data_IF_106498847794
#
_entry.id   IF_106498847794
#
_cell.length_a   1.000
_cell.length_b   1.000
_cell.length_c   1.000
_cell.angle_alpha   90.00
_cell.angle_beta   90.00
_cell.angle_gamma   90.00
#
_symmetry.space_group_name_H-M   'P 1'
#
loop_
_entity.id
_entity.type
_entity.pdbx_description
1 polymer ?
#
# COMPACT_ATOMS: atom_id res chain seq x y z
N UNK A 1 -15.18 -8.33 -5.82
CA UNK A 1 -14.17 -6.94 -5.98
C UNK A 1 -13.19 -7.51 -4.90
N UNK A 2 -11.74 -6.52 -5.71
CA UNK A 2 -11.01 -6.47 -4.65
C UNK A 2 -10.68 -5.11 -3.74
N UNK A 3 -10.21 -5.13 -2.49
CA UNK A 3 -10.09 -4.26 -1.68
C UNK A 3 -8.19 -4.03 -1.08
N UNK A 4 -8.36 -2.93 -1.06
CA UNK A 4 -6.29 -2.81 -0.46
C UNK A 4 -6.64 -3.84 1.20
N UNK A 5 -7.60 -3.13 1.97
CA UNK A 5 -7.87 -4.25 3.45
C UNK A 5 -7.79 -5.81 3.23
N UNK A 6 -8.39 -6.10 2.05
CA UNK A 6 -8.28 -7.70 1.59
C UNK A 6 -6.87 -8.40 1.29
N UNK A 7 -5.85 -7.49 0.88
CA UNK A 7 -4.78 -7.40 0.44
C UNK A 7 -3.87 -8.72 1.04
N UNK A 8 -3.74 -8.18 2.59
CA UNK A 8 -3.72 -8.88 3.84
C UNK A 8 -4.11 -10.23 3.96
N UNK A 9 -5.18 -10.18 3.66
CA UNK A 9 -6.13 -11.47 3.92
C UNK A 9 -5.68 -12.64 2.91
N UNK A 10 -5.72 -11.73 1.81
CA UNK A 10 -5.42 -12.74 0.43
C UNK A 10 -3.75 -13.21 0.23
N UNK A 11 -2.68 -12.17 1.06
CA UNK A 11 -1.25 -13.03 1.36
C UNK A 11 -1.23 -14.06 2.12
N UNK A 12 -2.42 -13.69 3.66
CA UNK A 12 -1.81 -14.66 4.44
C UNK A 12 -2.42 -16.17 3.71
N UNK A 13 -3.80 -16.10 3.12
CA UNK A 13 -4.35 -17.17 2.28
C UNK A 13 -3.05 -18.12 1.04
N UNK A 14 -2.46 -17.04 0.33
CA UNK A 14 -1.52 -17.53 -0.42
C UNK A 14 -0.48 -18.25 0.30
N UNK A 15 0.03 -17.71 1.83
CA UNK A 15 0.91 -18.32 1.89
C UNK A 15 0.41 -19.40 2.47
N UNK A 16 -0.49 -19.93 3.49
CA UNK A 16 -1.16 -20.70 3.40
C UNK A 16 -0.98 -22.20 2.66
N UNK A 17 -1.81 -21.75 1.07
CA UNK A 17 -1.83 -22.11 0.18
C UNK A 17 -0.67 -22.92 -0.64
N UNK A 18 0.70 -21.66 -0.38
CA UNK A 18 1.84 -22.38 -0.85
C UNK A 18 2.34 -23.35 -0.10
N UNK A 19 2.38 -23.44 1.54
CA UNK A 19 2.88 -24.22 2.39
C UNK A 19 2.33 -25.47 2.02
N UNK A 20 0.89 -26.11 2.04
CA UNK A 20 0.16 -26.67 1.29
C UNK A 20 0.63 -27.26 0.30
N UNK A 21 0.99 -26.90 -0.97
CA UNK A 21 1.89 -27.10 -1.97
C UNK A 21 3.26 -27.52 -1.95
N UNK A 22 4.22 -27.14 -0.63
CA UNK A 22 5.28 -26.83 -0.60
C UNK A 22 5.88 -27.52 1.09
N UNK A 23 5.71 -28.31 1.67
CA UNK A 23 5.63 -28.52 2.68
C UNK A 23 7.01 -28.23 3.28
N UNK A 24 8.05 -28.64 2.32
CA UNK A 24 8.99 -28.84 2.86
C UNK A 24 9.75 -27.61 2.95
N UNK A 25 9.31 -26.87 2.57
CA UNK A 25 10.24 -25.13 2.63
C UNK A 25 9.06 -24.43 3.84
N UNK A 26 7.81 -25.02 4.35
CA UNK A 26 7.89 -24.63 5.97
C UNK A 26 8.79 -24.42 6.69
N UNK A 27 9.40 -25.52 6.95
CA UNK A 27 10.77 -25.64 7.62
C UNK A 27 11.84 -24.73 8.00
N UNK A 28 11.68 -23.43 6.79
CA UNK A 28 12.94 -22.90 6.46
C UNK A 28 12.52 -20.98 7.35
N UNK A 29 13.46 -20.45 7.11
CA UNK A 29 13.03 -18.87 8.27
C UNK A 29 12.24 -18.36 6.93
N UNK A 30 11.05 -17.51 6.98
CA UNK A 30 10.10 -16.60 6.44
C UNK A 30 10.93 -15.39 6.91
N UNK A 31 11.24 -14.69 5.53
CA UNK A 31 11.43 -13.08 5.25
C UNK A 31 10.32 -12.19 4.47
N UNK A 32 9.50 -11.56 4.59
CA UNK A 32 8.98 -10.42 3.54
C UNK A 32 9.89 -9.01 3.93
N UNK A 33 9.76 -8.88 2.11
CA UNK A 33 10.33 -7.55 1.93
C UNK A 33 9.40 -6.93 0.64
N UNK A 34 9.68 -5.72 0.71
CA UNK A 34 8.82 -5.23 -0.24
C UNK A 34 9.82 -3.63 -0.40
N UNK A 35 8.92 -2.75 -1.90
CA UNK A 35 10.04 -1.77 -2.49
C UNK A 35 8.37 -0.50 -2.71
N UNK A 36 8.86 0.66 -2.34
CA UNK A 36 7.59 1.63 -2.81
C UNK A 36 6.27 1.37 -2.00
N UNK A 37 4.97 1.30 -2.77
CA UNK A 37 4.25 0.68 -1.65
C UNK A 37 3.86 -0.14 -0.96
N UNK A 38 4.46 -1.39 -1.29
CA UNK A 38 4.79 -2.39 -0.45
C UNK A 38 5.36 -2.02 1.41
N UNK A 39 5.66 -0.45 1.42
CA UNK A 39 5.39 -0.10 2.50
C UNK A 39 4.29 0.37 3.29
N UNK A 40 3.33 0.17 3.19
CA UNK A 40 1.78 -0.52 3.61
C UNK A 40 1.80 -1.63 3.42
N UNK A 41 1.99 -2.40 2.52
CA UNK A 41 1.62 -4.20 2.27
C UNK A 41 1.89 -5.41 3.07
N UNK A 42 3.66 -4.40 3.48
CA UNK A 42 4.45 -5.31 4.58
C UNK A 42 4.33 -4.82 5.46
N UNK A 43 3.95 -4.12 6.31
CA UNK A 43 3.38 -4.15 7.63
C UNK A 43 1.92 -4.83 8.15
N UNK A 44 1.18 -4.54 7.30
CA UNK A 44 -0.16 -5.29 7.11
C UNK A 44 -0.63 -6.74 7.07
N UNK A 45 0.70 -7.09 6.23
CA UNK A 45 0.41 -8.45 6.06
C UNK A 45 1.37 -9.10 7.39
N UNK A 46 2.24 -8.50 7.79
CA UNK A 46 2.70 -8.85 9.16
C UNK A 46 2.11 -8.89 10.11
N UNK A 47 1.35 -7.71 10.43
CA UNK A 47 0.31 -7.90 11.08
C UNK A 47 -0.44 -8.95 10.85
N UNK A 48 -1.26 -9.12 9.84
CA UNK A 48 -2.19 -10.59 9.60
C UNK A 48 -1.45 -11.63 10.10
N UNK A 49 -0.54 -11.81 9.27
CA UNK A 49 0.07 -13.21 9.89
C UNK A 49 0.31 -13.36 11.59
N UNK A 50 0.44 -12.55 12.16
CA UNK A 50 1.23 -12.53 13.63
C UNK A 50 -0.98 -12.67 14.53
N UNK A 51 -1.79 -11.60 13.97
CA UNK A 51 -3.06 -11.58 14.42
C UNK A 51 -4.44 -11.88 13.99
N UNK A 52 -3.67 -13.10 12.64
CA UNK A 52 -4.39 -14.02 12.11
C UNK A 52 -5.96 -13.62 12.29
N UNK A 53 -6.60 -12.74 11.04
CA UNK A 53 -7.85 -12.76 11.01
C UNK A 53 -9.01 -13.50 10.89
N UNK A 54 -9.83 -13.46 11.32
CA UNK A 54 -11.20 -14.71 11.50
C UNK A 54 -11.25 -15.60 10.82
N UNK A 55 -11.48 -15.40 9.65
CA UNK A 55 -11.76 -16.02 8.10
C UNK A 55 -10.19 -16.89 7.76
N UNK A 56 -9.19 -16.31 8.01
CA UNK A 56 -8.00 -17.31 8.21
C UNK A 56 -6.92 -17.72 9.30
N UNK A 57 -8.03 -17.65 10.24
CA UNK A 57 -7.24 -17.92 11.82
C UNK A 57 -7.05 -20.11 12.03
N UNK A 58 -7.72 -20.31 10.91
CA UNK A 58 -8.24 -22.26 11.11
C UNK A 58 -6.80 -22.78 10.28
N UNK A 59 -5.61 -22.18 10.26
CA UNK A 59 -4.79 -22.80 9.27
C UNK A 59 -3.75 -23.41 10.30
N UNK A 60 -3.64 -24.67 9.45
CA UNK A 60 -2.30 -25.11 10.63
C UNK A 60 -0.86 -25.19 10.14
N UNK A 61 -0.82 -24.34 9.48
CA UNK A 61 0.30 -23.22 8.91
C UNK A 61 0.83 -22.41 9.81
N UNK A 62 -0.22 -21.88 10.65
CA UNK A 62 -0.35 -20.44 11.65
C UNK A 62 0.79 -20.59 12.64
N UNK A 63 1.18 -21.57 13.90
CA UNK A 63 2.10 -21.22 14.15
C UNK A 63 3.55 -21.07 13.83
N UNK A 64 3.32 -22.21 12.67
CA UNK A 64 4.91 -22.59 12.40
C UNK A 64 5.68 -21.49 11.48
N UNK A 65 4.60 -20.83 10.44
CA UNK A 65 4.96 -19.58 9.93
C UNK A 65 4.88 -18.37 11.00
N UNK A 66 4.61 -18.04 12.01
CA UNK A 66 4.73 -16.91 13.41
C UNK A 66 6.30 -17.14 13.80
N UNK A 67 6.84 -18.80 14.17
CA UNK A 67 7.36 -19.19 14.43
C UNK A 67 9.36 -18.91 13.25
N UNK A 68 8.80 -18.92 12.36
CA UNK A 68 9.68 -19.28 11.49
C UNK A 68 9.98 -17.68 10.88
N UNK A 69 9.23 -16.19 10.90
CA UNK A 69 9.04 -15.33 10.33
C UNK A 69 10.19 -14.64 11.47
N UNK A 70 11.22 -14.44 11.03
CA UNK A 70 12.81 -14.05 10.84
C UNK A 70 13.06 -12.25 10.48
N UNK A 71 12.24 -11.73 9.66
CA UNK A 71 12.46 -10.27 9.01
C UNK A 71 12.14 -9.74 10.22
N UNK A 72 12.29 -9.20 11.49
CA UNK A 72 11.61 -8.87 12.90
C UNK A 72 13.18 -9.17 13.53
N UNK A 73 14.31 -8.33 13.17
CA UNK A 73 15.60 -8.38 14.56
C UNK A 73 14.88 -6.90 15.40
N UNK A 74 14.55 -7.81 16.64
CA UNK A 74 14.82 -7.47 18.03
C UNK A 74 15.58 -5.80 17.83
N UNK A 75 14.82 -4.71 18.70
CA UNK A 75 15.24 -3.78 19.05
C UNK A 75 16.44 -2.87 17.88
N UNK A 76 15.74 -3.10 16.54
CA UNK A 76 16.00 -2.33 15.53
C UNK A 76 14.95 -3.20 14.19
N UNK A 77 13.82 -2.40 13.98
CA UNK A 77 12.66 -3.67 13.07
C UNK A 77 13.56 -2.97 11.99
N UNK A 78 14.43 -4.06 11.18
CA UNK A 78 14.81 -4.31 9.92
C UNK A 78 13.61 -4.99 8.75
N UNK A 79 12.52 -4.10 8.83
CA UNK A 79 11.41 -4.44 7.95
C UNK A 79 12.69 -3.45 6.61
N UNK A 80 12.77 -5.05 5.13
CA UNK A 80 13.67 -4.37 4.01
C UNK A 80 12.41 -3.43 3.30
N UNK A 81 11.93 -2.53 4.05
CA UNK A 81 11.38 -1.53 2.95
C UNK A 81 12.11 -0.77 2.18
N UNK A 82 12.50 -0.78 0.69
CA UNK A 82 13.03 -0.22 0.04
C UNK A 82 12.27 1.38 -0.48
N UNK A 83 13.32 2.43 -0.62
CA UNK A 83 11.94 3.42 -0.79
C UNK A 83 10.76 3.45 -0.88
N UNK A 84 10.48 3.15 0.63
CA UNK A 84 9.08 2.81 0.84
C UNK A 84 7.89 3.88 1.40
N UNK A 85 6.91 3.99 1.54
CA UNK A 85 5.76 5.29 1.44
C UNK A 85 5.00 4.70 2.93
N UNK A 86 5.47 4.94 3.80
CA UNK A 86 6.04 4.30 5.42
C UNK A 86 5.22 5.42 6.21
N UNK A 87 5.98 6.81 6.45
CA UNK A 87 5.36 7.85 7.41
C UNK A 87 5.23 9.27 6.07
N UNK A 88 3.98 9.43 5.90
CA UNK A 88 3.66 10.73 5.34
C UNK A 88 4.57 11.85 6.54
N UNK A 89 4.44 12.11 7.44
CA UNK A 89 4.66 12.66 8.75
C UNK A 89 6.88 12.99 8.13
N UNK A 90 7.32 11.63 8.62
CA UNK A 90 8.49 11.73 8.13
C UNK A 90 8.75 12.35 6.91
N UNK A 91 8.21 11.92 5.73
CA UNK A 91 8.57 12.18 4.56
C UNK A 91 8.41 13.73 3.69
N UNK A 92 7.18 14.35 4.72
CA UNK A 92 7.40 16.26 4.66
C UNK A 92 8.60 16.55 5.68
N UNK A 93 8.60 15.95 6.47
CA UNK A 93 9.82 16.72 7.16
C UNK A 93 11.48 17.09 6.49
N UNK A 94 11.50 16.04 5.59
CA UNK A 94 12.83 15.85 4.58
C UNK A 94 12.43 16.19 3.49
N UNK A 95 11.70 16.37 3.03
CA UNK A 95 11.31 16.37 1.55
C UNK A 95 11.68 17.96 0.47
N UNK A 96 11.74 19.11 1.80
CA UNK A 96 12.14 20.46 1.42
C UNK A 96 13.50 20.53 2.01
N UNK A 97 14.00 19.56 2.41
CA UNK A 97 15.86 19.97 2.40
C UNK A 97 16.15 18.59 1.35
N UNK A 98 15.35 18.04 0.97
CA UNK A 98 15.74 16.67 0.04
C UNK A 98 15.75 18.09 -1.53
N UNK A 99 14.73 18.94 -1.68
CA UNK A 99 14.78 19.19 -2.66
C UNK A 99 15.51 20.12 -2.98
N UNK A 100 16.00 21.01 -2.06
CA UNK A 100 16.78 22.04 -1.84
C UNK A 100 18.33 21.78 -2.03
N UNK A 101 18.53 20.38 -1.78
CA UNK A 101 19.54 19.76 -1.95
C UNK A 101 20.17 19.40 -3.34
N UNK A 102 18.82 19.01 -4.75
CA UNK A 102 18.95 18.32 -5.32
C UNK A 102 19.89 19.11 -6.40
N UNK A 103 20.99 18.78 -7.65
CA UNK A 103 21.73 19.48 -8.32
C UNK A 103 21.82 20.70 -8.22
N UNK A 104 22.14 21.65 -7.19
CA UNK A 104 22.25 23.15 -7.64
C UNK A 104 21.01 23.50 -7.82
N UNK A 105 19.87 23.30 -6.85
CA UNK A 105 19.07 23.94 -7.15
C UNK A 105 18.11 24.04 -8.24
N UNK A 106 18.24 22.76 -9.12
CA UNK A 106 17.53 22.59 -10.16
C UNK A 106 16.03 22.20 -9.92
N UNK A 107 15.64 22.20 -8.82
CA UNK A 107 14.04 21.93 -7.86
C UNK A 107 14.07 22.96 -7.14
N UNK A 108 13.11 23.72 -7.02
CA UNK A 108 12.57 24.54 -5.83
C UNK A 108 11.68 24.02 -4.93
N UNK A 109 12.22 23.96 -3.76
CA UNK A 109 11.50 23.18 -2.23
C UNK A 109 9.75 23.96 -2.04
N UNK A 110 8.99 23.59 -1.67
CA UNK A 110 8.19 24.22 -1.08
C UNK A 110 8.52 25.14 0.43
N UNK A 111 7.25 26.22 0.27
CA UNK A 111 7.73 27.13 1.14
C UNK A 111 7.60 26.65 2.70
N UNK A 112 8.29 27.45 3.87
CA UNK A 112 7.66 26.58 5.25
C UNK A 112 6.79 26.70 5.55
N UNK A 113 6.01 27.65 5.11
CA UNK A 113 4.26 27.93 4.89
C UNK A 113 3.36 26.74 4.22
N UNK A 114 3.69 26.22 3.56
CA UNK A 114 3.58 25.12 2.82
C UNK A 114 3.29 23.56 3.26
N UNK A 115 4.89 23.52 3.68
CA UNK A 115 5.09 22.35 4.52
C UNK A 115 4.69 22.07 5.77
N UNK A 116 4.34 23.53 6.63
CA UNK A 116 3.74 23.70 7.79
C UNK A 116 2.15 23.43 7.49
N UNK A 117 1.39 23.73 6.72
CA UNK A 117 0.04 23.24 6.59
C UNK A 117 0.02 21.40 6.18
N UNK A 118 0.69 21.35 5.59
CA UNK A 118 0.67 19.42 5.29
C UNK A 118 0.92 19.42 6.55
N UNK A 119 2.24 19.62 7.39
CA UNK A 119 2.10 18.95 8.95
C UNK A 119 0.88 18.58 9.58
N UNK A 120 0.35 20.19 9.43
CA UNK A 120 -0.43 19.93 10.45
C UNK A 120 -2.01 19.12 10.07
N UNK A 121 -2.28 19.12 8.23
CA UNK A 121 -3.20 18.09 7.73
C UNK A 121 -2.52 16.67 8.22
N UNK A 122 -1.58 16.34 8.08
CA UNK A 122 -0.56 15.16 8.66
C UNK A 122 -1.72 14.53 9.83
N UNK A 123 -0.82 15.77 11.13
CA UNK A 123 -1.55 15.38 12.15
C UNK A 123 -2.58 14.92 12.84
N UNK A 124 -3.95 16.33 12.11
CA UNK A 124 -5.18 15.79 11.96
C UNK A 124 -5.70 14.47 11.70
N UNK A 125 -4.84 13.96 10.17
CA UNK A 125 -4.98 12.67 9.85
C UNK A 125 -5.28 11.43 10.61
N UNK A 126 -3.44 11.52 11.03
CA UNK A 126 -2.70 10.70 12.00
C UNK A 126 -3.15 10.95 13.12
N UNK A 127 -4.11 11.17 13.99
CA UNK A 127 -4.52 11.61 15.39
C UNK A 127 -4.54 9.73 16.32
N UNK A 128 -3.82 10.13 17.44
CA UNK A 128 -3.19 8.53 17.71
C UNK A 128 -4.92 8.21 18.47
N UNK A 129 -5.72 8.80 19.28
CA UNK A 129 -7.03 9.35 19.78
C UNK A 129 -8.17 8.33 19.24
N UNK A 130 -8.13 8.71 18.08
CA UNK A 130 -8.67 7.76 17.05
C UNK A 130 -8.27 6.60 16.38
N UNK A 131 -7.13 6.65 16.56
CA UNK A 131 -6.84 5.13 16.38
C UNK A 131 -5.74 5.60 14.80
N UNK A 132 -5.16 6.29 14.44
CA UNK A 132 -4.39 6.39 13.84
C UNK A 132 -4.98 7.10 12.44
N UNK A 133 -6.63 7.15 12.30
CA UNK A 133 -6.98 7.87 11.38
C UNK A 133 -8.41 8.75 12.00
N UNK A 134 -7.74 10.39 11.75
CA UNK A 134 -8.72 11.12 12.36
C UNK A 134 -9.06 12.15 11.04
N UNK A 135 -9.41 13.50 10.76
CA UNK A 135 -9.54 13.98 10.13
C UNK A 135 -8.48 14.09 8.80
N UNK A 136 -8.71 13.63 8.21
CA UNK A 136 -7.71 14.26 6.68
C UNK A 136 -8.28 14.74 5.33
N UNK A 137 -8.98 15.67 5.53
CA UNK A 137 -9.67 16.54 4.79
C UNK A 137 -9.14 17.70 4.30
N UNK A 138 -7.91 18.27 5.20
CA UNK A 138 -6.46 18.76 5.18
C UNK A 138 -5.53 18.68 4.58
N UNK A 139 -5.19 17.73 3.75
CA UNK A 139 -4.03 16.88 2.81
C UNK A 139 -3.90 17.37 1.71
N UNK A 140 -4.85 18.23 1.00
CA UNK A 140 -4.37 18.75 0.00
C UNK A 140 -3.35 19.46 -0.55
N UNK A 141 -2.85 20.56 0.90
CA UNK A 141 -1.21 20.78 0.72
C UNK A 141 0.02 20.07 -0.07
N UNK A 142 -0.05 18.97 1.39
CA UNK A 142 0.68 17.61 0.58
C UNK A 142 1.00 17.34 -0.40
N UNK A 143 -0.37 16.74 -0.98
CA UNK A 143 -0.34 16.64 -2.69
C UNK A 143 -0.26 17.32 -3.45
N UNK A 144 -0.53 18.89 -3.39
CA UNK A 144 0.30 20.31 -3.60
C UNK A 144 1.77 19.65 -4.22
N UNK A 145 1.88 19.74 -2.73
CA UNK A 145 3.73 19.66 -2.37
C UNK A 145 4.31 18.48 -3.59
N UNK A 146 3.64 17.49 -3.50
CA UNK A 146 4.44 16.37 -4.14
C UNK A 146 4.04 16.06 -5.97
N UNK A 147 2.81 16.85 -6.38
CA UNK A 147 2.59 17.32 -7.54
C UNK A 147 3.52 17.81 -7.96
N UNK A 148 3.70 19.44 -7.83
CA UNK A 148 4.73 20.35 -7.60
C UNK A 148 6.25 20.24 -7.98
N UNK A 149 6.63 19.58 -6.96
CA UNK A 149 8.21 18.36 -6.99
C UNK A 149 8.25 17.67 -8.32
N UNK A 150 7.03 16.46 -8.92
CA UNK A 150 6.79 15.87 -9.48
C UNK A 150 6.88 16.11 -11.07
N UNK A 151 6.07 17.85 -11.36
CA UNK A 151 6.19 18.51 -12.23
C UNK A 151 7.32 19.01 -12.82
N UNK A 152 8.48 19.57 -11.85
CA UNK A 152 9.65 20.10 -11.59
C UNK A 152 10.08 19.01 -12.52
N UNK A 153 10.26 18.13 -11.66
CA UNK A 153 11.10 16.58 -12.05
C UNK A 153 10.71 16.33 -13.22
N UNK A 154 9.97 16.45 -13.98
CA UNK A 154 9.37 15.89 -15.18
C UNK A 154 9.85 17.08 -16.25
N UNK A 155 9.23 18.36 -15.73
CA UNK A 155 9.68 19.46 -17.15
C UNK A 155 11.08 19.36 -16.80
N UNK A 156 12.00 19.34 -15.78
CA UNK A 156 13.61 19.17 -16.16
C UNK A 156 14.43 17.35 -17.06
N UNK A 157 13.21 16.78 -17.25
CA UNK A 157 13.46 15.66 -17.82
C UNK A 157 14.47 14.25 -17.14
N UNK A 158 14.33 14.66 -15.56
CA UNK A 158 14.84 14.34 -14.94
C UNK A 158 13.88 12.42 -14.03
N UNK A 159 14.50 11.51 -13.43
CA UNK A 159 14.25 10.44 -13.43
C UNK A 159 13.68 10.48 -11.95
N UNK A 160 12.13 10.61 -11.93
CA UNK A 160 12.04 10.49 -10.61
C UNK A 160 11.57 9.43 -9.77
N UNK A 161 12.39 8.17 -9.68
CA UNK A 161 13.28 7.18 -9.26
C UNK A 161 14.41 7.25 -8.95
N UNK A 162 15.25 8.37 -10.08
CA UNK A 162 16.84 8.20 -9.61
C UNK A 162 17.09 9.93 -10.38
N UNK A 163 16.97 11.08 -9.66
CA UNK A 163 17.31 12.27 -9.97
C UNK A 163 18.86 12.45 -9.98
N UNK A 164 19.38 11.65 -10.17
CA UNK A 164 21.21 11.83 -10.94
C UNK A 164 21.11 11.30 -12.75
N UNK A 165 19.32 10.90 -12.42
CA UNK A 165 19.30 10.24 -14.51
C UNK A 165 18.68 11.14 -15.08
N UNK A 166 18.21 11.07 -16.22
CA UNK A 166 17.27 11.61 -16.95
C UNK A 166 16.00 9.91 -17.04
N UNK A 167 14.73 10.95 -17.52
CA UNK A 167 13.59 9.84 -17.75
C UNK A 167 13.76 9.59 -19.02
N UNK A 168 12.94 7.78 -19.20
CA UNK A 168 13.10 7.62 -19.88
C UNK A 168 11.74 7.58 -20.64
N UNK A 169 11.47 9.10 -21.15
CA UNK A 169 9.52 8.80 -21.21
C UNK A 169 8.98 8.59 -22.83
N UNK A 170 10.35 8.11 -23.44
CA UNK A 170 10.18 7.74 -24.41
C UNK A 170 9.50 5.89 -24.46
N UNK A 171 9.88 5.80 -23.68
CA UNK A 171 9.38 3.84 -23.30
C UNK A 171 7.89 4.06 -22.78
N UNK A 172 7.21 2.64 -23.58
CA UNK A 172 5.73 2.84 -23.77
C UNK A 172 5.12 3.21 -22.26
N UNK A 173 5.28 2.56 -21.65
CA UNK A 173 5.23 2.51 -20.22
C UNK A 173 4.91 4.01 -18.87
N UNK A 174 6.15 5.19 -19.47
CA UNK A 174 5.99 6.16 -19.28
C UNK A 174 6.37 6.28 -17.34
N UNK A 175 7.52 5.13 -17.15
CA UNK A 175 8.02 4.69 -16.06
C UNK A 175 9.42 5.26 -15.66
N UNK A 176 9.74 6.24 -16.43
CA UNK A 176 10.91 6.74 -16.28
C UNK A 176 12.19 5.58 -16.70
N UNK A 177 12.39 4.45 -16.75
CA UNK A 177 12.50 2.82 -17.02
C UNK A 177 12.20 2.56 -18.19
N UNK A 178 13.15 1.82 -18.94
CA UNK A 178 12.86 0.95 -20.17
C UNK A 178 12.20 -0.35 -19.68
N UNK A 179 10.82 -0.56 -19.49
CA UNK A 179 10.23 -1.30 -19.35
C UNK A 179 9.71 -2.48 -20.71
N UNK A 180 9.81 -1.89 -21.64
CA UNK A 180 9.70 -2.46 -23.08
C UNK A 180 9.99 -3.97 -23.42
N UNK A 181 11.28 -3.89 -23.14
CA UNK A 181 12.11 -5.05 -23.39
C UNK A 181 11.86 -6.38 -22.23
N UNK A 182 11.19 -5.87 -20.78
CA UNK A 182 10.70 -6.79 -19.82
C UNK A 182 9.18 -7.02 -20.43
N UNK A 183 8.42 -6.35 -20.91
CA UNK A 183 7.17 -6.57 -21.30
C UNK A 183 7.12 -7.85 -22.34
N UNK A 184 8.12 -7.30 -23.03
CA UNK A 184 8.46 -8.41 -24.81
C UNK A 184 8.43 -9.46 -24.25
N UNK A 185 9.27 -9.68 -23.30
CA UNK A 185 9.94 -10.78 -22.85
C UNK A 185 9.06 -11.79 -21.95
N UNK A 186 8.15 -11.02 -21.12
CA UNK A 186 7.31 -12.17 -20.59
C UNK A 186 6.13 -12.69 -21.08
N UNK A 187 5.71 -11.91 -21.84
CA UNK A 187 4.71 -11.87 -22.93
C UNK A 187 4.75 -12.90 -24.20
N UNK A 188 6.36 -13.21 -24.69
CA UNK A 188 6.50 -13.76 -25.78
C UNK A 188 5.90 -15.06 -25.23
N UNK A 189 5.45 -15.96 -26.54
CA UNK A 189 4.71 -17.20 -26.18
C UNK A 189 5.07 -18.78 -25.36
N UNK A 190 6.36 -18.64 -25.34
CA UNK A 190 7.37 -19.29 -25.35
C UNK A 190 7.70 -19.28 -23.80
N UNK A 191 7.70 -18.05 -23.41
CA UNK A 191 8.11 -17.41 -21.96
C UNK A 191 6.62 -17.38 -20.88
N UNK A 192 5.41 -17.05 -21.31
CA UNK A 192 4.10 -17.10 -21.37
C UNK A 192 4.00 -18.93 -21.26
N UNK A 193 3.94 -19.92 -22.41
CA UNK A 193 4.02 -21.15 -21.98
C UNK A 193 4.84 -21.62 -20.33
N UNK A 194 6.14 -21.52 -20.73
CA UNK A 194 6.97 -21.58 -19.63
C UNK A 194 6.21 -21.80 -17.98
N UNK A 195 5.78 -20.19 -18.31
CA UNK A 195 5.22 -19.57 -16.57
C UNK A 195 4.06 -20.16 -16.20
N UNK A 196 3.48 -20.69 -17.42
CA UNK A 196 2.12 -21.69 -17.32
C UNK A 196 0.80 -19.93 -16.81
N UNK A 197 1.05 -19.35 -17.56
CA UNK A 197 -0.04 -17.79 -17.78
C UNK A 197 -0.84 -18.36 -19.43
N UNK A 198 -1.58 -18.12 -19.25
CA UNK A 198 -2.89 -18.43 -20.08
C UNK A 198 -4.10 -17.22 -19.97
N UNK A 199 -4.19 -16.43 -21.39
CA UNK A 199 -5.35 -15.86 -21.69
C UNK A 199 -5.10 -14.42 -20.90
N UNK A 200 -3.26 -14.43 -20.79
CA UNK A 200 -3.42 -12.62 -20.05
C UNK A 200 -2.43 -11.91 -20.08
N UNK A 201 -2.24 -10.90 -20.85
CA UNK A 201 -1.16 -10.03 -20.86
C UNK A 201 -0.34 -9.28 -19.63
N UNK A 202 0.78 -9.63 -19.27
CA UNK A 202 1.36 -9.08 -18.49
C UNK A 202 1.71 -7.63 -18.56
N UNK A 203 1.83 -6.78 -17.63
CA UNK A 203 1.92 -5.43 -17.79
C UNK A 203 2.72 -5.05 -16.58
N UNK A 204 3.94 -4.19 -16.91
CA UNK A 204 4.73 -3.84 -15.40
C UNK A 204 3.44 -3.25 -14.26
N UNK A 205 2.59 -2.64 -14.58
CA UNK A 205 2.05 -1.40 -13.46
C UNK A 205 0.31 -1.42 -13.96
N UNK A 206 -0.67 -2.12 -13.69
CA UNK A 206 -1.82 -1.99 -13.68
C UNK A 206 -2.86 -0.82 -13.04
N UNK A 207 -3.10 0.26 -14.32
CA UNK A 207 -3.99 0.95 -13.70
C UNK A 207 -4.81 0.85 -13.31
N UNK A 208 -5.69 -0.41 -13.58
CA UNK A 208 -6.93 -0.27 -13.33
C UNK A 208 -7.26 -1.07 -11.94
N UNK A 209 -6.08 -1.02 -11.31
CA UNK A 209 -5.77 -1.59 -9.66
C UNK A 209 -5.72 -0.29 -8.85
N UNK A 210 -4.81 0.45 -9.45
CA UNK A 210 -4.68 1.72 -9.20
C UNK A 210 -6.23 2.71 -8.86
N UNK A 211 -6.92 2.58 -9.84
CA UNK A 211 -8.21 3.58 -9.95
C UNK A 211 -9.07 2.62 -8.88
N UNK A 212 -9.13 1.57 -8.81
CA UNK A 212 -9.89 1.26 -8.02
C UNK A 212 -9.54 1.38 -6.80
N UNK A 213 -8.60 1.45 -5.99
CA UNK A 213 -8.19 2.28 -5.05
C UNK A 213 -8.07 3.59 -4.90
N UNK A 214 -8.11 4.38 -5.81
CA UNK A 214 -8.59 5.82 -6.09
C UNK A 214 -9.77 6.25 -5.93
N UNK A 215 -10.98 5.46 -5.84
CA UNK A 215 -12.24 5.59 -5.93
C UNK A 215 -12.46 6.00 -4.51
N UNK A 216 -13.00 7.12 -3.90
CA UNK A 216 -13.76 7.05 -2.91
C UNK A 216 -14.93 6.01 -2.31
N UNK A 217 -14.75 5.92 -1.31
CA UNK A 217 -15.94 5.01 -0.70
C UNK A 217 -17.38 6.05 -0.62
N UNK A 218 -18.15 5.43 -1.05
CA UNK A 218 -19.94 6.21 -0.52
C UNK A 218 -20.26 6.76 0.16
N UNK A 219 -20.35 8.01 0.61
CA UNK A 219 -20.66 8.38 1.66
C UNK A 219 -21.93 7.63 2.80
N UNK A 220 -21.94 7.63 4.01
CA UNK A 220 -23.41 6.89 4.80
C UNK A 220 -23.57 8.01 5.76
N UNK A 221 -24.90 8.40 5.55
CA UNK A 221 -25.57 9.07 6.15
C UNK A 221 -26.73 8.91 7.22
N UNK A 222 -26.88 9.11 8.19
CA UNK A 222 -27.69 8.87 9.96
C UNK A 222 -27.93 10.16 10.13
N UNK A 223 -29.67 10.29 9.91
CA UNK A 223 -30.05 11.43 10.18
C UNK A 223 -29.27 13.13 10.08
N UNK A 224 -29.02 12.66 8.67
CA UNK A 224 -28.31 14.11 8.27
C UNK A 224 -26.81 14.40 8.97
N UNK A 225 -26.39 13.45 9.62
CA UNK A 225 -25.04 13.21 10.19
C UNK A 225 -24.17 12.32 9.49
N UNK A 226 -22.94 12.90 8.88
CA UNK A 226 -22.12 11.92 8.12
C UNK A 226 -21.49 11.09 9.52
N UNK A 227 -21.66 9.86 8.80
CA UNK A 227 -21.51 8.49 10.10
C UNK A 227 -20.77 7.69 10.20
N UNK A 228 -20.08 7.91 7.99
CA UNK A 228 -19.46 6.82 7.62
C UNK A 228 -19.56 6.54 6.33
N UNK A 229 -19.00 5.41 5.96
CA UNK A 229 -18.86 5.38 4.05
C UNK A 229 -19.32 3.64 4.47
N UNK A 230 -20.49 3.94 3.54
CA UNK A 230 -21.19 2.73 2.85
C UNK A 230 -20.83 2.15 1.17
N UNK A 231 -21.21 0.48 1.07
CA UNK A 231 -21.12 0.11 -0.10
C UNK A 231 -21.94 -1.09 0.41
N UNK A 232 -22.85 -0.86 -1.51
CA UNK A 232 -23.01 -2.18 -1.40
C UNK A 232 -22.84 -3.47 -2.63
N UNK A 233 -23.07 -4.66 -2.47
CA UNK A 233 -22.50 -5.72 -2.70
C UNK A 233 -23.39 -7.30 -2.95
N UNK A 234 -23.67 -7.81 -3.95
CA UNK A 234 -24.37 -9.05 -4.01
C UNK A 234 -25.54 -9.03 -2.46
N UNK A 235 -26.83 -7.97 -2.49
CA UNK A 235 -27.10 -8.23 -1.04
C UNK A 235 -26.98 -7.70 0.19
N UNK A 236 -25.96 -7.57 0.27
CA UNK A 236 -25.26 -7.07 1.71
C UNK A 236 -24.36 -5.80 1.34
N UNK A 237 -24.56 -5.19 2.90
CA UNK A 237 -24.21 -3.85 3.15
C UNK A 237 -23.48 -3.35 3.82
N UNK A 238 -21.97 -3.18 3.51
CA UNK A 238 -20.44 -3.00 3.89
C UNK A 238 -20.67 -1.52 4.67
N UNK A 239 -20.64 -1.35 5.90
CA UNK A 239 -20.46 -0.07 6.64
C UNK A 239 -19.30 0.05 7.37
N UNK A 240 -18.66 1.06 7.09
CA UNK A 240 -17.23 1.88 8.21
C UNK A 240 -18.12 3.25 8.66
N UNK A 241 -17.95 2.76 10.18
CA UNK A 241 -18.66 3.78 11.01
C UNK A 241 -17.14 5.03 11.51
N UNK A 242 -17.29 6.00 11.47
CA UNK A 242 -15.95 6.99 11.78
C UNK A 242 -16.60 7.19 13.17
N UNK A 243 -15.16 6.61 13.61
CA UNK A 243 -15.38 6.31 15.57
C UNK A 243 -15.21 5.27 16.06
N UNK A 244 -15.65 4.13 14.97
CA UNK A 244 -14.83 2.86 15.47
C UNK A 244 -13.52 2.49 14.90
N UNK A 245 -12.59 2.17 15.25
CA UNK A 245 -10.91 2.39 15.48
C UNK A 245 -10.69 1.00 14.50
N UNK A 246 -11.96 0.20 14.04
CA UNK A 246 -11.67 -1.03 13.31
C UNK A 246 -13.17 -1.09 12.79
N UNK A 247 -12.61 -1.74 11.17
CA UNK A 247 -13.64 -2.55 10.21
C UNK A 247 -13.96 -3.90 11.51
N UNK A 248 -15.28 -3.66 11.98
CA UNK A 248 -15.65 -4.96 12.48
C UNK A 248 -16.04 -5.99 11.59
N UNK A 249 -15.11 -7.21 11.38
CA UNK A 249 -15.91 -8.52 11.03
C UNK A 249 -16.95 -8.64 12.20
N UNK A 250 -18.60 -8.50 11.35
CA UNK A 250 -19.94 -9.08 11.60
C UNK A 250 -19.95 -10.10 11.86
N UNK A 251 -19.37 -11.34 12.68
CA UNK A 251 -19.65 -12.57 12.63
C UNK A 251 -18.96 -13.06 13.75
N UNK A 252 -20.04 -12.83 14.96
CA UNK A 252 -20.16 -13.59 16.24
C UNK A 252 -20.83 -13.19 17.31
N UNK A 253 -21.90 -13.01 17.33
CA UNK A 253 -23.32 -13.07 18.10
C UNK A 253 -24.25 -14.32 17.95
N UNK A 254 -23.77 -15.75 18.18
CA UNK A 254 -25.06 -16.81 18.09
C UNK A 254 -25.26 -16.61 19.64
N UNK A 255 -26.66 -16.30 19.55
CA UNK A 255 -27.31 -16.73 21.20
C UNK A 255 -28.48 -17.74 20.75
N UNK A 256 -28.29 -18.74 21.16
CA UNK A 256 -29.83 -19.79 20.94
C UNK A 256 -30.46 -19.16 21.77
N UNK A 257 -32.27 -19.99 21.61
CA UNK A 257 -33.08 -19.00 21.78
C UNK A 257 -33.94 -19.21 23.54
N UNK A 258 -33.89 -18.53 24.78
CA UNK A 258 -35.10 -18.14 25.00
C UNK A 258 -35.30 -17.26 26.64
#
# INVERSE_FOLDING_TARGET
DWYESDVAVDLVGFLDAFYDKYPSLEANDLFIFGESYAGHYVPDFVYALLHRPASVANSPHANQIVNNLKGMVSNCISLGIGNGLTSPSAMFSTVGEFAAGISEGQLTAASPEELQKCHIGIQRCQEAAQGGFGDCSMLQPCDNIMANLLDQVRGANLNYYDLRAHCNDDDAFHLCYRFTPLYDFVNAPSTQAVLGIQDKTWTPCSHDVFVHYAQPLGKYMYNNTDVGELRHYNGLSFLRVYSSGHVLHASYLTAPPN
#
